data_IF_548054945810
#
_entry.id   IF_548054945810
#
_cell.length_a   1.000
_cell.length_b   1.000
_cell.length_c   1.000
_cell.angle_alpha   90.00
_cell.angle_beta   90.00
_cell.angle_gamma   90.00
#
_symmetry.space_group_name_H-M   'P 1'
#
loop_
_entity.id
_entity.type
_entity.pdbx_description
1 polymer ?
#
# COMPACT_ATOMS: atom_id res chain seq x y z
N UNK A 1 8.68 -2.74 31.50
CA UNK A 1 9.02 -2.29 30.30
C UNK A 1 7.92 -1.50 29.56
N UNK A 2 7.57 -0.35 29.44
CA UNK A 2 6.88 0.88 28.65
C UNK A 2 6.84 0.54 27.18
N UNK A 3 6.79 -0.06 26.79
CA UNK A 3 6.91 -0.14 25.13
C UNK A 3 6.38 1.47 25.03
N UNK A 4 7.18 2.48 25.06
CA UNK A 4 6.73 3.47 24.09
C UNK A 4 6.06 3.60 23.03
N UNK A 5 5.15 4.02 22.65
CA UNK A 5 4.10 3.95 21.48
C UNK A 5 5.33 3.64 20.32
N UNK A 6 5.69 2.53 19.76
CA UNK A 6 6.78 2.56 18.32
C UNK A 6 5.54 2.22 16.93
N UNK A 7 6.10 3.78 16.61
CA UNK A 7 5.24 3.53 15.08
C UNK A 7 5.85 3.25 13.83
N UNK A 8 5.50 3.18 12.73
CA UNK A 8 5.74 2.75 11.15
C UNK A 8 5.47 3.53 10.50
N UNK A 9 6.54 4.20 9.78
CA UNK A 9 6.44 5.26 8.84
C UNK A 9 6.94 4.47 7.04
N UNK A 10 6.32 4.38 6.63
CA UNK A 10 6.19 3.85 4.96
C UNK A 10 6.17 5.08 4.18
N UNK A 11 7.29 5.09 3.52
CA UNK A 11 7.43 5.64 2.63
C UNK A 11 7.86 4.80 0.98
N UNK A 12 6.83 5.30 0.36
CA UNK A 12 7.60 4.06 -0.96
C UNK A 12 5.70 3.45 -1.70
N UNK A 13 6.27 2.94 -2.78
CA UNK A 13 4.93 2.37 -3.57
C UNK A 13 3.99 1.06 -3.12
N UNK A 14 3.04 0.32 -3.74
CA UNK A 14 2.45 -0.44 -3.17
C UNK A 14 2.96 -1.99 -2.63
N UNK A 15 4.61 -2.19 -3.66
CA UNK A 15 5.31 -3.22 -2.87
C UNK A 15 5.55 -3.18 -1.79
N UNK A 16 6.38 -1.88 -1.46
CA UNK A 16 6.54 -1.55 -0.15
C UNK A 16 5.44 -1.72 0.90
N UNK A 17 4.61 -1.10 0.66
CA UNK A 17 2.97 -1.28 1.46
C UNK A 17 2.48 -3.00 1.94
N UNK A 18 2.79 -3.67 1.13
CA UNK A 18 2.19 -5.17 1.30
C UNK A 18 3.50 -5.77 2.35
N UNK A 19 4.08 -5.28 1.98
CA UNK A 19 5.74 -5.66 2.68
C UNK A 19 5.31 -5.46 4.30
N UNK A 20 4.75 -4.12 4.44
CA UNK A 20 4.90 -3.54 6.08
C UNK A 20 3.57 -3.81 6.35
N UNK A 21 2.59 -4.82 5.78
CA UNK A 21 1.11 -5.28 6.18
C UNK A 21 1.24 -6.79 6.96
N UNK A 22 2.19 -7.24 5.90
CA UNK A 22 3.07 -8.73 6.30
C UNK A 22 3.67 -8.50 7.58
N UNK A 23 4.51 -7.90 7.52
CA UNK A 23 5.23 -7.28 9.10
C UNK A 23 4.18 -7.08 9.78
N UNK A 24 3.49 -6.52 9.91
CA UNK A 24 2.46 -6.38 11.11
C UNK A 24 1.47 -7.76 11.58
N UNK A 25 1.28 -8.12 10.79
CA UNK A 25 0.32 -9.68 10.71
C UNK A 25 1.43 -10.67 11.15
N UNK A 26 2.62 -10.64 11.06
CA UNK A 26 3.75 -11.46 11.36
C UNK A 26 4.27 -10.93 12.88
N UNK A 27 4.15 -9.74 13.42
CA UNK A 27 4.94 -9.17 14.80
C UNK A 27 3.11 -8.95 15.69
N UNK A 28 2.26 -9.57 15.27
CA UNK A 28 1.20 -9.34 16.71
C UNK A 28 0.56 -8.04 16.53
N UNK A 29 0.77 -7.16 15.52
CA UNK A 29 -0.19 -6.30 15.07
C UNK A 29 -0.12 -5.12 16.57
N UNK A 30 1.25 -5.02 17.21
CA UNK A 30 1.65 -3.69 18.24
C UNK A 30 2.05 -2.81 17.79
N UNK A 31 2.10 -2.65 16.38
CA UNK A 31 2.73 -1.55 16.11
C UNK A 31 1.59 -0.68 15.14
N UNK A 32 1.45 1.07 15.35
CA UNK A 32 0.57 1.69 14.25
C UNK A 32 1.54 1.97 13.58
N UNK A 33 1.29 1.71 12.11
CA UNK A 33 1.88 2.32 10.76
C UNK A 33 0.49 3.26 10.14
N UNK A 34 1.46 4.23 9.19
CA UNK A 34 1.51 5.24 8.72
C UNK A 34 2.20 4.75 7.05
N UNK A 35 1.10 5.15 6.02
CA UNK A 35 1.33 4.61 4.65
C UNK A 35 1.49 6.39 4.14
N UNK A 36 2.42 6.30 3.46
CA UNK A 36 2.84 7.35 1.88
C UNK A 36 2.66 7.35 0.85
N UNK A 37 1.86 6.87 0.00
CA UNK A 37 2.23 6.16 -1.23
C UNK A 37 3.02 7.10 -1.73
N UNK A 38 3.98 6.59 -2.45
CA UNK A 38 4.54 7.70 -3.43
C UNK A 38 4.67 7.20 -4.96
N UNK A 39 3.89 6.01 -5.50
CA UNK A 39 3.09 6.02 -6.74
C UNK A 39 1.56 6.33 -6.88
N UNK A 40 1.17 6.82 -8.41
CA UNK A 40 0.03 6.76 -8.12
C UNK A 40 -1.23 5.18 -7.77
N UNK A 41 -0.52 4.41 -8.60
CA UNK A 41 -1.37 3.08 -8.50
C UNK A 41 -1.16 2.78 -7.56
N UNK A 42 0.04 2.69 -6.43
CA UNK A 42 -0.03 2.69 -4.85
C UNK A 42 -0.87 3.00 -3.99
N UNK A 43 -1.92 4.04 -4.70
CA UNK A 43 -2.33 5.31 -3.95
C UNK A 43 -3.85 4.65 -4.08
N UNK A 44 -4.06 4.24 -5.51
CA UNK A 44 -5.65 4.44 -6.06
C UNK A 44 -6.38 2.86 -5.81
N UNK A 45 -5.28 2.06 -5.25
CA UNK A 45 -5.61 0.38 -5.83
C UNK A 45 -4.96 -0.44 -4.50
N UNK A 46 -3.42 -0.42 -4.49
CA UNK A 46 -2.98 -0.87 -3.26
C UNK A 46 -3.44 -0.40 -1.93
N UNK A 47 -3.15 1.16 -1.99
CA UNK A 47 -3.68 1.41 -0.25
C UNK A 47 -4.64 0.99 0.17
N UNK A 48 -6.35 0.40 -0.55
CA UNK A 48 -7.16 -0.43 -0.56
C UNK A 48 -7.36 -1.58 -0.22
N UNK A 49 -8.32 -2.21 0.59
CA UNK A 49 -8.22 -3.73 0.54
C UNK A 49 -7.86 -4.56 1.24
N UNK A 50 -6.32 -4.28 1.84
CA UNK A 50 -5.92 -5.14 2.86
C UNK A 50 -5.73 -6.77 2.06
N UNK A 51 -5.07 -6.33 0.71
CA UNK A 51 -4.36 -7.85 0.07
C UNK A 51 -3.49 -7.59 -0.02
N UNK A 52 -2.50 -8.30 0.77
CA UNK A 52 -1.12 -9.02 0.68
C UNK A 52 -0.91 -10.11 -0.34
N UNK A 53 0.24 -9.52 -1.40
CA UNK A 53 0.52 -10.44 -2.62
C UNK A 53 1.75 -10.87 -1.89
N UNK A 54 2.28 -12.29 -1.52
CA UNK A 54 3.75 -13.03 -1.10
C UNK A 54 3.79 -13.60 -2.25
N UNK A 55 4.85 -13.58 -3.35
CA UNK A 55 5.20 -14.09 -4.21
C UNK A 55 6.42 -15.07 -3.78
N UNK A 56 6.39 -15.99 -3.72
CA UNK A 56 7.54 -17.21 -3.66
C UNK A 56 7.62 -18.17 -4.72
N UNK A 57 9.10 -18.11 -5.51
CA UNK A 57 9.43 -18.79 -6.81
C UNK A 57 8.34 -17.91 -7.65
N UNK A 58 7.58 -19.24 -8.37
CA UNK A 58 6.75 -18.71 -9.50
C UNK A 58 5.26 -19.37 -8.69
N UNK A 59 5.29 -18.60 -7.31
CA UNK A 59 4.04 -19.00 -6.68
C UNK A 59 3.40 -18.20 -6.61
N UNK A 60 2.37 -17.20 -6.33
CA UNK A 60 1.67 -16.09 -6.06
C UNK A 60 0.44 -16.48 -5.04
N UNK A 61 1.09 -16.41 -3.54
CA UNK A 61 -0.55 -16.27 -2.78
C UNK A 61 -0.50 -15.33 -2.68
N UNK A 62 -1.84 -14.70 -2.47
CA UNK A 62 -2.87 -13.54 -1.86
C UNK A 62 -3.33 -13.67 -0.32
N UNK A 63 -3.20 -12.84 0.39
CA UNK A 63 -3.27 -13.24 1.69
C UNK A 63 -4.25 -12.02 2.32
N UNK A 64 -4.97 -12.29 2.67
CA UNK A 64 -6.09 -10.99 3.10
C UNK A 64 -5.98 -10.90 4.61
N UNK A 65 -5.36 -9.69 5.03
CA UNK A 65 -5.30 -9.17 5.95
C UNK A 65 -5.85 -7.67 6.29
N UNK A 66 -7.26 -7.47 6.85
CA UNK A 66 -7.34 -6.02 7.16
C UNK A 66 -6.81 -4.95 8.55
N UNK A 67 -6.17 -4.75 7.89
CA UNK A 67 -5.18 -3.39 8.83
C UNK A 67 -5.77 -2.10 9.00
N UNK A 68 -5.79 -1.28 9.70
CA UNK A 68 -6.42 -0.53 10.37
C UNK A 68 -5.58 0.78 10.47
N UNK A 69 -4.81 0.81 8.83
CA UNK A 69 -3.69 1.97 8.18
C UNK A 69 -4.45 3.18 8.06
N UNK A 70 -3.66 4.16 9.17
CA UNK A 70 -3.99 5.26 8.51
C UNK A 70 -2.92 5.73 6.95
N UNK A 71 -3.30 6.00 6.07
CA UNK A 71 -3.19 6.53 5.01
C UNK A 71 -3.07 8.12 4.51
N UNK A 72 -1.96 8.51 4.04
CA UNK A 72 -1.56 9.79 3.61
C UNK A 72 -1.62 10.27 2.16
N UNK A 73 -2.41 10.92 1.61
CA UNK A 73 -2.17 10.74 0.28
C UNK A 73 -2.06 11.93 0.11
N UNK A 74 -0.94 12.40 -0.83
CA UNK A 74 0.05 13.76 -1.30
C UNK A 74 0.42 13.08 -2.79
N UNK A 75 -0.14 14.26 -3.51
CA UNK A 75 0.19 14.58 -5.38
C UNK A 75 1.44 14.68 -5.76
N UNK A 76 2.08 15.58 -4.29
CA UNK A 76 3.57 16.13 -5.10
C UNK A 76 4.10 15.06 -5.00
N UNK A 77 4.18 14.14 -4.39
CA UNK A 77 4.90 12.34 -4.94
C UNK A 77 5.37 12.39 -6.16
N UNK A 78 4.06 12.21 -6.94
CA UNK A 78 3.62 12.25 -8.49
C UNK A 78 4.26 13.27 -9.23
N UNK A 79 4.87 14.40 -8.79
CA UNK A 79 5.60 15.11 -9.84
C UNK A 79 6.97 14.83 -10.42
N UNK A 80 7.63 13.58 -9.83
CA UNK A 80 9.07 13.35 -10.13
C UNK A 80 8.95 11.45 -11.00
N UNK A 81 7.49 11.37 -10.77
CA UNK A 81 7.16 9.38 -11.07
C UNK A 81 7.70 9.39 -12.51
N UNK A 82 7.97 8.46 -12.80
CA UNK A 82 8.21 7.88 -14.20
C UNK A 82 6.52 7.85 -14.82
N UNK A 83 6.82 8.72 -16.51
CA UNK A 83 5.52 8.58 -16.94
C UNK A 83 4.54 7.45 -17.34
N UNK A 84 5.34 6.60 -16.93
CA UNK A 84 4.83 4.92 -17.64
C UNK A 84 3.47 4.52 -15.82
N UNK A 85 4.35 4.78 -14.81
CA UNK A 85 3.87 4.47 -13.15
C UNK A 85 3.02 4.88 -13.12
N UNK A 86 2.67 6.67 -13.55
CA UNK A 86 1.79 7.49 -13.36
C UNK A 86 0.20 7.08 -14.78
N UNK A 87 0.79 6.58 -15.50
CA UNK A 87 -0.29 6.40 -16.42
C UNK A 87 -1.03 4.83 -15.98
N UNK A 88 -0.02 4.15 -15.08
CA UNK A 88 -0.28 2.75 -14.69
C UNK A 88 -1.81 3.28 -13.60
N UNK A 89 -1.11 4.25 -12.49
CA UNK A 89 -2.56 4.55 -11.70
C UNK A 89 -4.07 5.10 -12.42
N UNK A 90 -3.45 5.97 -13.34
CA UNK A 90 -4.72 6.47 -14.29
C UNK A 90 -5.58 5.71 -15.10
N UNK A 91 -4.80 4.38 -15.62
CA UNK A 91 -6.08 3.54 -15.62
C UNK A 91 -6.78 2.42 -15.01
N UNK A 92 -6.04 2.31 -13.65
CA UNK A 92 -6.80 2.13 -12.69
C UNK A 92 -8.01 2.81 -12.12
N UNK A 93 -7.90 4.15 -12.16
CA UNK A 93 -9.04 5.20 -12.10
C UNK A 93 -9.97 4.92 -12.98
N UNK A 94 -9.72 5.34 -14.63
CA UNK A 94 -10.30 4.87 -15.24
C UNK A 94 -11.06 3.33 -15.26
N UNK A 95 -10.62 2.18 -15.04
CA UNK A 95 -10.94 1.39 -14.53
C UNK A 95 -12.39 1.02 -13.81
N UNK A 96 -12.08 2.19 -12.55
CA UNK A 96 -13.17 2.45 -11.40
C UNK A 96 -14.56 3.08 -11.96
N UNK A 97 -14.10 4.11 -12.59
CA UNK A 97 -14.58 5.17 -13.06
C UNK A 97 -15.49 4.01 -14.42
N UNK A 98 -15.09 3.44 -14.76
CA UNK A 98 -16.04 2.29 -15.57
C UNK A 98 -16.90 1.36 -14.90
N UNK A 99 -16.86 1.09 -13.96
CA UNK A 99 -17.23 0.30 -13.16
C UNK A 99 -18.35 0.94 -12.19
N UNK A 100 -18.43 2.01 -12.25
CA UNK A 100 -19.03 2.63 -11.22
C UNK A 100 -20.36 3.01 -11.82
N UNK A 101 -20.39 3.42 -13.09
CA UNK A 101 -21.23 4.03 -14.35
C UNK A 101 -22.43 2.75 -14.27
#
# INVERSE_FOLDING_TARGET
>A
MQIEKLYWLLFGGGVIGEWLDLLQQLLCEAFRSFKFPQNCLGDVDSSVGGKQLLIIHQLKKQLDHLNNLIRLHRTVFFENLPSRELKGGFIELLKHGLIMT
#
